data_IF_751114556856
#
_entry.id   IF_751114556856
#
_cell.length_a   1.000
_cell.length_b   1.000
_cell.length_c   1.000
_cell.angle_alpha   90.00
_cell.angle_beta   90.00
_cell.angle_gamma   90.00
#
_symmetry.space_group_name_H-M   'P 1'
#
loop_
_entity.id
_entity.type
_entity.pdbx_description
1 polymer ?
#
# COMPACT_ATOMS: atom_id res chain seq x y z
N UNK A 1 5.90 -7.30 6.80
CA UNK A 1 5.17 -7.31 6.25
C UNK A 1 5.30 -6.86 4.79
N UNK A 2 6.32 -5.32 4.39
CA UNK A 2 6.56 -5.04 2.82
C UNK A 2 7.07 -6.18 2.17
N UNK A 3 8.11 -6.92 2.87
CA UNK A 3 9.31 -7.72 1.97
C UNK A 3 7.91 -8.77 1.54
N UNK A 4 7.10 -9.72 2.12
CA UNK A 4 6.43 -10.87 1.79
C UNK A 4 5.28 -10.21 0.97
N UNK A 5 4.65 -9.36 1.03
CA UNK A 5 3.92 -8.41 -0.03
C UNK A 5 4.61 -8.63 -1.31
N UNK A 6 5.52 -7.93 -1.53
CA UNK A 6 6.46 -7.30 -2.51
C UNK A 6 6.93 -8.38 -3.21
N UNK A 7 7.41 -9.86 -2.43
CA UNK A 7 7.87 -10.96 -3.21
C UNK A 7 7.04 -11.38 -3.76
N UNK A 8 5.48 -11.40 -3.89
CA UNK A 8 4.27 -12.34 -3.67
C UNK A 8 4.05 -11.57 -4.60
N UNK A 9 3.78 -10.16 -5.10
CA UNK A 9 3.25 -9.20 -6.07
C UNK A 9 4.62 -9.49 -7.15
N UNK A 10 6.27 -9.88 -7.05
CA UNK A 10 7.09 -10.31 -7.92
C UNK A 10 6.33 -11.24 -8.53
N UNK A 11 5.87 -12.73 -7.92
CA UNK A 11 5.74 -13.84 -8.38
C UNK A 11 4.44 -14.10 -9.40
N UNK A 12 3.63 -13.18 -8.67
CA UNK A 12 2.10 -13.06 -9.33
C UNK A 12 1.95 -12.66 -10.63
N UNK A 13 1.31 -13.45 -11.79
CA UNK A 13 0.54 -12.39 -12.82
C UNK A 13 -0.38 -12.03 -12.44
N UNK A 14 -1.23 -12.09 -11.12
CA UNK A 14 -2.45 -11.47 -11.26
C UNK A 14 -2.93 -11.60 -9.89
N UNK A 15 -3.93 -10.47 -9.14
CA UNK A 15 -4.22 -10.58 -7.92
C UNK A 15 -5.95 -10.89 -8.14
N UNK A 16 -6.34 -11.77 -7.06
CA UNK A 16 -8.03 -11.67 -6.88
C UNK A 16 -8.48 -12.01 -5.60
N UNK A 17 -9.00 -10.69 -5.25
CA UNK A 17 -9.53 -11.08 -3.76
C UNK A 17 -11.06 -11.57 -3.59
N UNK A 18 -11.25 -12.41 -2.53
CA UNK A 18 -12.44 -13.06 -2.39
C UNK A 18 -13.01 -12.10 -1.11
N UNK A 19 -14.37 -12.59 -0.91
CA UNK A 19 -15.05 -12.36 -0.25
C UNK A 19 -14.31 -12.52 1.35
N UNK A 20 -14.12 -11.17 2.00
CA UNK A 20 -13.53 -11.31 3.14
C UNK A 20 -13.84 -9.81 3.86
N UNK A 21 -13.10 -9.64 5.07
CA UNK A 21 -12.87 -9.04 5.88
C UNK A 21 -12.18 -7.53 5.70
N UNK A 22 -11.74 -6.47 6.61
CA UNK A 22 -10.53 -5.66 6.53
C UNK A 22 -9.32 -5.99 6.25
N UNK A 23 -8.47 -7.27 6.07
CA UNK A 23 -7.02 -7.91 5.79
C UNK A 23 -7.68 -8.05 4.39
N UNK A 24 -7.96 -8.68 3.55
CA UNK A 24 -8.47 -8.79 2.69
C UNK A 24 -8.49 -7.45 1.88
N UNK A 25 -9.78 -6.57 2.42
CA UNK A 25 -9.80 -5.01 1.69
C UNK A 25 -8.47 -4.28 1.51
N UNK A 26 -7.47 -4.23 2.64
CA UNK A 26 -6.47 -3.12 2.38
C UNK A 26 -5.31 -3.99 1.75
N UNK A 27 -5.57 -5.16 1.41
CA UNK A 27 -4.71 -5.84 0.19
C UNK A 27 -4.68 -5.77 -0.63
N UNK A 28 -6.38 -5.57 -0.92
CA UNK A 28 -6.74 -5.13 -2.40
C UNK A 28 -6.60 -3.98 -2.85
N UNK A 29 -6.65 -2.92 -1.98
CA UNK A 29 -6.39 -1.28 -1.93
C UNK A 29 -4.94 -1.39 -2.27
N UNK A 30 -4.41 -1.95 -1.48
CA UNK A 30 -2.65 -1.67 -2.07
C UNK A 30 -2.47 -2.47 -3.01
N UNK A 31 -2.74 -3.04 -4.09
CA UNK A 31 -2.58 -3.55 -5.21
C UNK A 31 -3.72 -2.70 -6.12
N UNK A 32 -4.91 -2.20 -5.60
CA UNK A 32 -5.33 -0.70 -6.88
C UNK A 32 -4.17 0.16 -6.61
N UNK A 33 -3.90 0.46 -5.49
CA UNK A 33 -2.93 2.14 -5.23
C UNK A 33 -1.48 1.37 -6.21
N UNK A 34 -0.87 0.09 -5.91
CA UNK A 34 0.22 0.29 -6.71
C UNK A 34 -0.02 0.03 -8.47
N UNK A 35 -1.04 -0.34 -8.88
CA UNK A 35 -1.02 -0.31 -10.25
C UNK A 35 -1.49 1.05 -10.66
N UNK A 36 -2.30 2.15 -10.01
CA UNK A 36 -2.30 3.38 -10.19
C UNK A 36 -0.70 4.09 -10.26
N UNK A 37 -0.10 3.82 -9.26
CA UNK A 37 1.10 4.30 -9.54
C UNK A 37 1.99 3.85 -10.89
N UNK A 38 1.81 3.36 -11.22
CA UNK A 38 2.50 2.52 -12.24
C UNK A 38 3.41 1.29 -11.61
N UNK A 39 3.28 0.86 -10.53
CA UNK A 39 4.30 0.00 -10.41
C UNK A 39 4.30 -1.36 -10.51
N UNK A 40 3.10 -1.94 -10.82
CA UNK A 40 2.53 -2.93 -11.81
C UNK A 40 1.29 -2.35 -12.66
N UNK A 41 1.48 -3.60 -13.70
CA UNK A 41 0.22 -3.60 -14.32
C UNK A 41 -0.20 -4.79 -14.39
N UNK A 42 -0.74 -5.59 -13.58
CA UNK A 42 -0.95 -6.87 -13.62
C UNK A 42 -2.53 -6.93 -13.53
N UNK A 43 -3.54 -7.53 -13.89
CA UNK A 43 -4.79 -7.09 -13.44
C UNK A 43 -5.10 -7.62 -11.82
N UNK A 44 -6.16 -6.67 -11.83
CA UNK A 44 -6.55 -7.48 -10.11
C UNK A 44 -8.19 -7.76 -10.40
N UNK A 45 -8.19 -8.53 -10.19
CA UNK A 45 -9.98 -9.44 -10.12
C UNK A 45 -10.52 -9.18 -8.80
N UNK A 46 -11.95 -9.32 -8.70
CA UNK A 46 -12.71 -9.25 -7.67
C UNK A 46 -13.86 -10.00 -7.95
N UNK A 47 -13.94 -11.23 -7.03
CA UNK A 47 -14.72 -12.19 -7.08
C UNK A 47 -16.00 -11.77 -6.46
N UNK A 48 -16.82 -11.10 -6.99
CA UNK A 48 -18.39 -10.55 -6.58
C UNK A 48 -19.35 -11.69 -6.07
N UNK A 49 -19.07 -12.91 -5.19
CA UNK A 49 -20.02 -13.67 -5.12
C UNK A 49 -21.38 -12.60 -4.17
N UNK A 50 -22.33 -13.36 -4.99
CA UNK A 50 -23.93 -12.30 -4.05
C UNK A 50 -23.56 -11.31 -4.26
N UNK A 51 -22.92 -10.03 -5.03
CA UNK A 51 -22.78 -9.00 -4.93
C UNK A 51 -22.19 -8.35 -3.22
N UNK A 52 -21.39 -8.85 -2.69
CA UNK A 52 -20.38 -8.74 -2.17
C UNK A 52 -19.78 -7.42 -2.22
N UNK A 53 -19.21 -7.18 -3.19
CA UNK A 53 -18.42 -6.04 -3.66
C UNK A 53 -19.25 -5.08 -3.83
N UNK A 54 -20.34 -5.21 -4.18
CA UNK A 54 -21.35 -3.91 -4.81
C UNK A 54 -21.14 -2.38 -3.91
N UNK A 55 -21.34 -2.32 -2.94
CA UNK A 55 -21.01 -1.19 -1.82
C UNK A 55 -19.39 -0.67 -2.02
N UNK A 56 -18.57 -1.66 -2.32
CA UNK A 56 -17.23 -1.25 -2.34
C UNK A 56 -17.18 -0.49 -3.84
N UNK A 57 -17.61 -1.09 -4.62
CA UNK A 57 -18.05 -0.99 -6.21
C UNK A 57 -18.15 0.88 -6.66
N UNK A 58 -19.80 0.93 -5.84
CA UNK A 58 -20.50 2.06 -5.89
C UNK A 58 -19.68 3.06 -4.97
N UNK A 59 -18.62 3.05 -4.24
CA UNK A 59 -17.59 3.99 -3.64
C UNK A 59 -16.64 4.64 -4.55
N UNK A 60 -16.09 3.72 -5.36
CA UNK A 60 -15.35 3.69 -6.46
C UNK A 60 -15.73 4.99 -7.47
N UNK A 61 -16.92 4.27 -7.97
CA UNK A 61 -17.77 5.39 -9.36
C UNK A 61 -18.10 6.24 -8.16
N UNK A 62 -18.58 6.82 -6.98
CA UNK A 62 -18.99 7.92 -6.49
C UNK A 62 -17.34 8.93 -6.84
N UNK A 63 -16.23 8.13 -5.88
CA UNK A 63 -14.85 8.85 -6.04
C UNK A 63 -14.59 9.41 -7.57
N UNK A 64 -14.73 8.52 -8.58
CA UNK A 64 -14.66 8.81 -10.02
C UNK A 64 -15.66 10.37 -10.07
N UNK A 65 -16.86 9.88 -9.79
CA UNK A 65 -17.88 10.74 -10.30
C UNK A 65 -16.98 12.33 -9.51
N UNK A 66 -17.12 12.38 -8.46
CA UNK A 66 -16.54 13.30 -7.66
C UNK A 66 -14.88 13.60 -7.76
N UNK A 67 -13.99 13.20 -8.89
CA UNK A 67 -12.81 14.05 -9.40
C UNK A 67 -11.76 13.51 -8.38
N UNK A 68 -12.15 12.43 -7.36
CA UNK A 68 -11.10 12.11 -6.66
C UNK A 68 -10.28 11.00 -6.63
N UNK A 69 -10.92 10.07 -8.09
CA UNK A 69 -10.70 8.86 -8.59
C UNK A 69 -10.21 9.08 -10.06
N UNK A 70 -9.55 9.33 -10.51
CA UNK A 70 -9.19 8.89 -12.41
C UNK A 70 -9.79 7.87 -13.10
N UNK A 71 -10.61 8.60 -14.15
CA UNK A 71 -11.54 7.52 -15.06
C UNK A 71 -10.65 6.45 -15.47
N UNK A 72 -9.25 6.59 -15.61
CA UNK A 72 -8.20 5.40 -15.80
C UNK A 72 -8.06 4.57 -14.88
N UNK A 73 -8.10 4.67 -13.70
CA UNK A 73 -8.12 4.27 -12.23
C UNK A 73 -9.38 3.09 -11.64
N UNK A 74 -10.70 3.59 -12.34
CA UNK A 74 -11.18 2.79 -12.41
C UNK A 74 -11.56 1.61 -13.08
N UNK A 75 -10.62 1.48 -14.34
CA UNK A 75 -10.36 0.77 -15.19
C UNK A 75 -9.05 -0.67 -14.82
N UNK A 76 -8.28 -0.57 -13.35
CA UNK A 76 -8.01 -1.24 -12.80
C UNK A 76 -8.28 -2.36 -12.30
N UNK A 77 -9.31 -2.86 -12.33
CA UNK A 77 -9.77 -4.25 -11.80
C UNK A 77 -11.03 -4.40 -12.66
N UNK A 78 -11.12 -5.51 -12.33
CA UNK A 78 -12.35 -6.49 -13.33
C UNK A 78 -13.38 -7.17 -12.26
N UNK A 79 -14.17 -7.38 -12.12
CA UNK A 79 -15.24 -8.00 -11.84
C UNK A 79 -15.95 -8.75 -11.99
N UNK A 80 -16.51 -10.12 -11.04
CA UNK A 80 -17.68 -11.02 -11.95
C UNK A 80 -17.76 -11.93 -10.81
N UNK A 81 -19.26 -12.34 -11.16
CA UNK A 81 -19.96 -13.51 -9.59
C UNK A 81 -19.45 -14.72 -9.77
N UNK A 82 -18.74 -15.43 -10.85
CA UNK A 82 -17.98 -16.76 -10.28
C UNK A 82 -16.83 -16.43 -11.27
N UNK A 83 -15.65 -17.29 -10.85
CA UNK A 83 -14.63 -17.43 -10.91
C UNK A 83 -14.16 -17.84 -12.53
N UNK A 84 -15.43 -18.56 -13.42
CA UNK A 84 -14.62 -18.81 -14.78
C UNK A 84 -14.87 -17.69 -15.29
N UNK A 85 -16.05 -16.96 -15.21
CA UNK A 85 -16.37 -15.47 -15.64
C UNK A 85 -14.98 -14.38 -15.10
N UNK A 86 -14.45 -14.59 -14.13
CA UNK A 86 -13.52 -13.49 -13.82
C UNK A 86 -12.44 -14.08 -14.51
N UNK A 87 -11.67 -15.31 -14.36
CA UNK A 87 -10.28 -15.90 -15.07
C UNK A 87 -10.90 -15.30 -16.53
N UNK A 88 -11.85 -15.56 -17.27
CA UNK A 88 -11.97 -15.32 -18.81
C UNK A 88 -11.88 -13.65 -19.15
N UNK A 89 -12.75 -12.62 -17.90
CA UNK A 89 -12.37 -11.53 -18.06
C UNK A 89 -10.48 -10.78 -17.67
N UNK A 90 -10.19 -11.59 -16.80
CA UNK A 90 -8.55 -11.31 -16.46
C UNK A 90 -7.90 -11.51 -17.86
N UNK A 91 -8.01 -12.61 -18.34
CA UNK A 91 -7.43 -12.82 -19.62
C UNK A 91 -7.99 -12.18 -20.79
N UNK A 92 -8.73 -11.64 -21.36
CA UNK A 92 -8.63 -10.45 -21.67
C UNK A 92 -8.57 -9.14 -21.73
N UNK A 93 -8.02 -9.22 -19.91
CA UNK A 93 -7.49 -7.89 -19.60
C UNK A 93 -6.22 -6.59 -20.45
N UNK A 94 -6.67 -5.41 -21.81
CA UNK A 94 -5.67 -5.03 -22.15
C UNK A 94 -5.92 -3.86 -21.15
N UNK A 95 -4.01 -3.45 -21.05
CA UNK A 95 -3.38 -2.62 -20.01
C UNK A 95 -4.40 -1.25 -20.68
N UNK A 96 -5.18 -0.15 -19.93
CA UNK A 96 -5.33 1.03 -20.65
C UNK A 96 -5.04 2.57 -19.60
N UNK A 97 -4.34 1.96 -18.56
CA UNK A 97 -3.99 3.31 -17.67
C UNK A 97 -2.26 4.11 -18.23
N UNK A 98 -2.20 5.18 -18.32
CA UNK A 98 -1.02 6.05 -18.79
C UNK A 98 -0.55 5.69 -17.61
N UNK A 99 0.97 5.81 -18.08
CA UNK A 99 1.99 5.79 -16.87
C UNK A 99 1.99 6.82 -16.18
N UNK A 100 1.99 6.97 -15.07
CA UNK A 100 2.44 8.36 -14.31
C UNK A 100 3.38 8.68 -13.42
N UNK A 101 4.25 7.36 -13.62
CA UNK A 101 5.29 6.96 -13.07
C UNK A 101 6.27 6.42 -13.75
N UNK A 102 7.78 6.67 -14.48
CA UNK A 102 8.87 6.24 -14.87
C UNK A 102 9.05 4.45 -14.44
N UNK A 103 9.27 3.78 -15.32
CA UNK A 103 9.28 2.64 -15.16
C UNK A 103 10.48 2.19 -15.23
N UNK A 104 11.08 2.62 -13.87
CA UNK A 104 12.71 2.16 -13.59
C UNK A 104 12.64 2.41 -12.18
N UNK A 105 11.87 2.28 -11.05
CA UNK A 105 12.54 1.62 -10.01
C UNK A 105 12.22 0.88 -8.82
N UNK A 106 12.91 -0.15 -8.85
CA UNK A 106 12.33 -1.39 -8.04
C UNK A 106 12.96 -1.39 -6.54
N UNK A 107 13.95 -0.22 -6.48
CA UNK A 107 14.54 -0.15 -5.12
C UNK A 107 14.27 0.15 -4.18
N UNK A 108 13.48 -0.65 -3.40
CA UNK A 108 13.16 -0.46 -1.95
C UNK A 108 13.88 0.36 -0.90
N UNK A 109 15.16 0.37 -1.40
CA UNK A 109 16.11 1.13 -1.15
C UNK A 109 15.83 2.84 -1.03
N UNK A 110 14.79 3.92 -1.81
CA UNK A 110 14.64 4.66 -2.21
C UNK A 110 13.30 5.09 -1.57
N UNK A 111 12.58 4.09 -1.03
CA UNK A 111 11.00 4.04 -0.53
C UNK A 111 11.09 4.59 0.92
N UNK A 112 11.93 5.00 1.54
CA UNK A 112 12.03 5.86 2.78
C UNK A 112 12.38 4.73 4.22
N UNK A 113 11.69 3.41 4.10
CA UNK A 113 12.10 2.51 5.22
C UNK A 113 13.03 1.79 5.25
N UNK A 114 14.33 2.09 5.31
CA UNK A 114 15.51 2.01 5.42
C UNK A 114 16.44 2.98 6.05
N UNK A 115 16.22 3.24 7.34
CA UNK A 115 17.02 3.50 8.98
C UNK A 115 16.51 3.58 9.81
N UNK A 116 17.03 2.50 10.71
CA UNK A 116 16.31 3.03 12.07
C UNK A 116 16.40 1.39 12.77
N UNK A 117 17.98 0.90 12.82
CA UNK A 117 18.60 -0.18 13.35
C UNK A 117 19.33 0.32 13.96
N UNK A 118 19.95 0.99 15.06
CA UNK A 118 20.84 1.39 16.66
C UNK A 118 19.91 2.01 17.46
N UNK A 119 19.49 1.01 18.13
CA UNK A 119 19.19 1.62 19.73
C UNK A 119 20.46 1.24 20.71
N UNK A 120 21.41 2.22 20.55
CA UNK A 120 22.75 2.33 20.95
C UNK A 120 22.41 2.38 22.61
N UNK A 121 23.27 1.42 23.23
CA UNK A 121 23.07 1.25 24.94
C UNK A 121 22.67 2.62 25.61
N UNK A 122 21.20 3.19 26.12
CA UNK A 122 21.04 4.27 27.19
C UNK A 122 21.86 4.15 28.11
N UNK A 123 22.80 4.95 28.36
CA UNK A 123 23.96 4.96 29.50
C UNK A 123 23.04 6.35 30.23
N UNK A 124 22.66 6.38 31.15
CA UNK A 124 22.10 7.41 32.02
C UNK A 124 23.15 8.73 32.42
N UNK A 125 23.05 9.86 32.17
CA UNK A 125 23.48 10.91 32.58
C UNK A 125 23.93 11.16 33.91
N UNK A 126 25.85 11.17 33.89
CA UNK A 126 26.24 11.23 35.91
C UNK A 126 25.69 12.48 35.81
N UNK A 127 25.35 12.04 37.23
CA UNK A 127 25.41 13.19 38.08
C UNK A 127 26.94 14.19 38.07
N UNK A 128 26.91 15.30 37.79
CA UNK A 128 27.99 16.20 38.37
C UNK A 128 27.71 16.64 39.66
N UNK A 129 28.27 16.05 40.36
CA UNK A 129 28.84 16.13 41.68
C UNK A 129 30.35 16.88 41.80
N UNK A 130 30.52 18.79 41.87
CA UNK A 130 31.93 19.21 42.18
C UNK A 130 31.45 20.47 42.43
N UNK A 131 32.20 21.18 42.88
CA UNK A 131 32.28 22.34 43.75
C UNK A 131 32.14 23.25 44.65
N UNK A 132 32.36 22.97 45.98
CA UNK A 132 32.14 23.85 47.25
C UNK A 132 33.29 25.33 46.61
N UNK A 133 33.40 25.99 47.27
CA UNK A 133 33.92 27.60 47.44
C UNK A 133 33.36 28.49 47.88
N UNK A 134 32.60 28.81 48.71
CA UNK A 134 33.08 29.62 50.15
C UNK A 134 33.20 31.25 49.27
N UNK A 135 32.39 32.02 50.35
CA UNK A 135 32.16 33.33 50.35
C UNK A 135 31.55 34.18 51.63
N UNK A 136 31.80 34.15 52.56
CA UNK A 136 32.03 35.43 53.76
C UNK A 136 31.26 36.58 53.16
N UNK A 137 30.06 37.35 53.59
CA UNK A 137 29.89 37.29 55.34
C UNK A 137 29.52 38.81 55.22
N UNK A 138 28.80 39.01 56.78
CA UNK A 138 27.90 40.53 56.91
C UNK A 138 26.79 41.21 56.52
N UNK A 139 25.90 41.71 57.32
CA UNK A 139 25.83 42.21 58.34
C UNK A 139 24.34 42.18 59.56
#
# INVERSE_FOLDING_TARGET
MHQRKAEMARQSQAFIALPGGYGTMEELLEMITWCQLGIHDKPVGLLNVDGYYDPLLALFEKGAAEGFISTDCSQIFVSAPTASELLTKMEQYTRVHQEVAPATSWEISELGYGRGGDAGAATPPAAAAGGAEEGKGGS
#
